data_IF_193593369312
#
_entry.id   IF_193593369312
#
_cell.length_a   1.000
_cell.length_b   1.000
_cell.length_c   1.000
_cell.angle_alpha   90.00
_cell.angle_beta   90.00
_cell.angle_gamma   90.00
#
_symmetry.space_group_name_H-M   'P 1'
#
loop_
_entity.id
_entity.type
_entity.pdbx_description
1 polymer ?
#
# COMPACT_ATOMS: atom_id res chain seq x y z
N UNK A 1 -0.18 34.82 0.38
CA UNK A 1 -1.38 34.05 -0.23
C UNK A 1 -1.26 32.68 -0.19
N UNK A 2 -1.35 31.75 1.09
CA UNK A 2 -0.78 30.56 1.55
C UNK A 2 -1.82 29.32 1.43
N UNK A 3 -3.49 29.79 1.86
CA UNK A 3 -4.43 29.28 2.14
C UNK A 3 -4.67 28.43 1.38
N UNK A 4 -5.10 29.43 -0.09
CA UNK A 4 -5.88 28.40 -0.97
C UNK A 4 -4.92 26.65 -1.01
N UNK A 5 -3.87 27.36 -1.91
CA UNK A 5 -2.85 25.86 -2.01
C UNK A 5 -2.90 25.08 -1.32
N UNK A 6 -2.80 24.92 -0.01
CA UNK A 6 -3.13 23.90 0.88
C UNK A 6 -4.71 23.67 0.71
N UNK A 7 -5.29 24.47 0.80
CA UNK A 7 -6.93 23.56 0.88
C UNK A 7 -6.96 23.37 -0.36
N UNK A 8 -6.14 23.39 -0.85
CA UNK A 8 -6.83 22.65 -2.67
C UNK A 8 -5.91 21.21 -2.51
N UNK A 9 -4.55 21.16 -1.77
CA UNK A 9 -3.84 20.01 -1.78
C UNK A 9 -4.94 19.11 -0.73
N UNK A 10 -5.61 19.32 0.32
CA UNK A 10 -5.67 18.61 1.29
C UNK A 10 -7.19 17.95 1.07
N UNK A 11 -8.35 18.61 -0.14
CA UNK A 11 -9.18 18.13 -0.51
C UNK A 11 -9.10 17.07 -1.74
N UNK A 12 -7.88 17.14 -2.65
CA UNK A 12 -7.26 16.50 -3.77
C UNK A 12 -7.14 15.47 -3.02
N UNK A 13 -6.38 15.13 -1.70
CA UNK A 13 -5.62 14.21 -0.67
C UNK A 13 -7.43 13.68 -0.51
N UNK A 14 -7.94 13.89 0.73
CA UNK A 14 -9.29 13.31 0.98
C UNK A 14 -10.29 12.61 -0.35
N UNK A 15 -10.06 13.21 -1.11
CA UNK A 15 -10.83 12.98 -2.68
C UNK A 15 -10.03 11.58 -3.16
N UNK A 16 -8.92 11.76 -3.13
CA UNK A 16 -7.95 10.34 -3.60
C UNK A 16 -8.21 9.08 -2.72
N UNK A 17 -8.30 9.31 -1.52
CA UNK A 17 -8.33 8.40 -0.31
C UNK A 17 -9.83 8.15 0.04
N UNK A 18 -11.04 8.48 -0.32
CA UNK A 18 -12.45 8.35 -0.45
C UNK A 18 -12.74 7.60 -1.81
N UNK A 19 -11.76 7.43 -3.02
CA UNK A 19 -11.63 6.85 -4.50
C UNK A 19 -11.25 5.38 -4.05
N UNK A 20 -10.12 5.15 -3.35
CA UNK A 20 -9.05 4.01 -2.83
C UNK A 20 -10.21 3.53 -1.92
N UNK A 21 -10.50 4.03 -0.88
CA UNK A 21 -11.37 3.05 0.38
C UNK A 21 -12.18 2.34 -0.66
N UNK A 22 -13.17 3.12 -1.65
CA UNK A 22 -14.18 2.25 -2.39
C UNK A 22 -13.69 1.41 -3.29
N UNK A 23 -12.69 1.50 -3.76
CA UNK A 23 -11.53 0.07 -4.86
C UNK A 23 -11.56 -0.67 -3.75
N UNK A 24 -10.80 -0.64 -2.41
CA UNK A 24 -10.39 -1.32 -1.38
C UNK A 24 -11.46 -2.36 -1.19
N UNK A 25 -12.84 -1.48 -0.88
CA UNK A 25 -14.08 -1.82 -0.17
C UNK A 25 -14.68 -3.29 -1.27
N UNK A 26 -13.90 -2.68 -2.92
CA UNK A 26 -14.93 -3.26 -3.59
C UNK A 26 -16.63 -2.77 -4.52
N UNK A 27 -16.76 -1.56 -3.39
CA UNK A 27 -17.51 -0.82 -4.20
C UNK A 27 -17.71 -0.28 -5.53
N UNK A 28 -15.93 -0.26 -5.61
CA UNK A 28 -15.68 0.14 -7.09
C UNK A 28 -14.59 -0.98 -7.55
N UNK A 29 -14.94 -2.05 -8.23
CA UNK A 29 -14.34 -3.23 -8.17
C UNK A 29 -13.42 -3.15 -9.89
N UNK A 30 -12.68 -4.02 -9.80
CA UNK A 30 -11.66 -4.08 -11.29
C UNK A 30 -12.33 -4.11 -12.40
N UNK A 31 -11.65 -2.93 -12.98
CA UNK A 31 -12.65 -2.82 -14.27
C UNK A 31 -13.14 -2.06 -14.32
N UNK A 32 -14.24 -1.14 -13.08
CA UNK A 32 -15.10 -0.31 -13.35
C UNK A 32 -14.65 1.50 -13.64
N UNK A 33 -15.45 1.22 -14.62
CA UNK A 33 -15.23 2.85 -15.30
C UNK A 33 -14.87 3.92 -14.45
N UNK A 34 -14.39 4.99 -14.61
CA UNK A 34 -14.34 6.21 -13.27
C UNK A 34 -14.52 7.38 -14.19
N UNK A 35 -15.89 7.93 -13.95
CA UNK A 35 -16.61 8.90 -14.57
C UNK A 35 -16.07 10.21 -13.87
N UNK A 36 -15.41 11.18 -14.01
CA UNK A 36 -14.40 12.59 -13.37
C UNK A 36 -16.07 13.20 -12.95
N UNK A 37 -17.07 13.66 -13.77
CA UNK A 37 -18.61 14.08 -13.43
C UNK A 37 -19.10 13.60 -12.07
N UNK A 38 -18.91 12.09 -12.18
CA UNK A 38 -20.26 11.25 -11.74
C UNK A 38 -19.09 10.88 -10.38
N UNK A 39 -17.99 10.78 -10.34
CA UNK A 39 -17.44 10.83 -9.38
C UNK A 39 -17.61 12.54 -8.45
N UNK A 40 -17.37 13.65 -8.79
CA UNK A 40 -17.50 14.97 -8.51
C UNK A 40 -18.57 15.31 -7.77
N UNK A 41 -20.14 14.74 -8.52
CA UNK A 41 -21.41 14.34 -7.84
C UNK A 41 -21.59 14.18 -6.36
N UNK A 42 -20.48 12.69 -6.72
CA UNK A 42 -21.40 11.27 -5.10
C UNK A 42 -20.43 11.90 -4.26
N UNK A 43 -19.09 12.86 -4.49
CA UNK A 43 -18.31 13.64 -3.81
C UNK A 43 -18.55 14.97 -2.94
N UNK A 44 -19.80 15.74 -3.93
CA UNK A 44 -20.23 16.36 -3.75
C UNK A 44 -18.47 17.44 -3.51
N UNK A 45 -17.55 17.70 -4.41
CA UNK A 45 -16.58 18.23 -5.09
C UNK A 45 -16.58 19.11 -6.48
N UNK A 46 -15.84 19.90 -6.82
CA UNK A 46 -15.59 19.95 -8.31
C UNK A 46 -14.97 19.09 -9.05
N UNK A 47 -14.96 18.91 -10.30
CA UNK A 47 -13.95 18.14 -11.06
C UNK A 47 -12.45 18.14 -11.09
N UNK A 48 -11.63 19.49 -10.73
CA UNK A 48 -10.99 19.65 -10.54
C UNK A 48 -9.98 18.52 -9.70
N UNK A 49 -10.22 18.83 -8.35
CA UNK A 49 -10.25 17.53 -7.41
C UNK A 49 -10.09 16.20 -7.86
N UNK A 50 -10.87 16.11 -8.28
CA UNK A 50 -11.57 14.19 -8.94
C UNK A 50 -9.95 13.80 -9.77
N UNK A 51 -9.56 14.68 -11.24
CA UNK A 51 -8.97 14.47 -12.24
C UNK A 51 -7.60 14.68 -11.54
N UNK A 52 -7.40 15.55 -10.35
CA UNK A 52 -5.90 15.38 -9.87
C UNK A 52 -5.91 14.12 -8.73
N UNK A 53 -6.66 13.42 -8.45
CA UNK A 53 -6.64 12.56 -7.56
C UNK A 53 -6.44 10.98 -8.34
N UNK A 54 -7.71 10.97 -9.49
CA UNK A 54 -7.42 9.95 -10.63
C UNK A 54 -5.99 9.80 -11.22
N UNK A 55 -5.18 11.25 -11.20
CA UNK A 55 -3.78 10.94 -11.82
C UNK A 55 -3.49 10.93 -11.13
N UNK A 56 -3.03 10.69 -9.25
CA UNK A 56 -2.49 10.09 -8.70
C UNK A 56 -2.39 8.82 -8.41
N UNK A 57 -3.56 8.42 -8.43
CA UNK A 57 -3.77 7.12 -8.52
C UNK A 57 -3.58 5.81 -9.35
N UNK A 58 -3.36 6.79 -10.88
CA UNK A 58 -2.74 6.38 -11.87
C UNK A 58 -1.33 5.71 -11.99
N UNK A 59 -0.73 7.33 -11.24
CA UNK A 59 0.57 7.16 -10.53
C UNK A 59 1.32 5.79 -9.79
N UNK A 60 0.31 5.14 -9.28
CA UNK A 60 0.11 4.46 -7.97
C UNK A 60 -0.22 2.93 -8.44
N UNK A 61 -0.66 3.21 -9.67
CA UNK A 61 -0.95 1.58 -10.77
C UNK A 61 -2.39 1.27 -9.85
N UNK A 62 -2.93 2.06 -9.37
CA UNK A 62 -4.54 1.51 -8.78
C UNK A 62 -5.51 1.86 -9.86
N UNK A 63 -5.08 2.94 -10.70
CA UNK A 63 -6.08 3.39 -11.49
C UNK A 63 -5.50 3.31 -13.11
N UNK A 64 -5.86 2.96 -14.28
CA UNK A 64 -5.24 2.98 -15.62
C UNK A 64 -6.08 3.64 -16.69
N UNK A 65 -5.53 4.43 -17.79
CA UNK A 65 -6.23 4.86 -18.47
C UNK A 65 -6.29 4.12 -20.09
N UNK A 66 -7.58 3.39 -20.23
CA UNK A 66 -7.40 2.50 -21.28
C UNK A 66 -8.32 3.61 -23.08
N UNK A 67 -7.88 3.71 -23.72
CA UNK A 67 -8.03 4.36 -25.12
C UNK A 67 -9.47 4.22 -25.36
N UNK A 68 -10.51 3.77 -25.27
CA UNK A 68 -11.99 3.36 -25.48
C UNK A 68 -12.56 3.34 -24.25
N UNK A 69 -12.44 3.38 -22.57
CA UNK A 69 -12.78 3.55 -21.64
C UNK A 69 -12.84 4.52 -20.72
N UNK A 70 -11.54 5.22 -21.47
CA UNK A 70 -11.41 6.38 -20.03
C UNK A 70 -10.36 5.80 -18.99
N UNK A 71 -10.53 6.57 -17.70
CA UNK A 71 -9.98 5.82 -16.34
C UNK A 71 -10.90 4.90 -15.96
N UNK A 72 -9.96 3.63 -16.14
CA UNK A 72 -10.66 2.14 -15.34
C UNK A 72 -10.11 1.62 -13.86
N UNK A 73 -10.51 1.42 -12.90
CA UNK A 73 -10.03 0.57 -12.09
C UNK A 73 -8.98 -0.39 -12.29
N UNK A 74 -8.14 -0.80 -11.77
CA UNK A 74 -6.76 -1.75 -12.86
C UNK A 74 -7.47 -2.99 -12.46
N UNK A 75 -7.39 -3.95 -13.22
CA UNK A 75 -7.73 -5.47 -13.28
C UNK A 75 -6.27 -6.09 -13.50
N UNK A 76 -6.00 -7.02 -12.20
CA UNK A 76 -4.88 -7.55 -12.38
C UNK A 76 -5.44 -9.11 -12.96
N UNK A 77 -4.33 -9.91 -14.24
CA UNK A 77 -4.77 -11.32 -14.43
C UNK A 77 -3.67 -11.97 -13.33
N UNK A 78 -4.24 -13.23 -13.20
CA UNK A 78 -3.28 -14.06 -12.44
C UNK A 78 -1.74 -14.29 -12.81
N UNK A 79 -1.27 -13.96 -13.97
CA UNK A 79 0.13 -13.78 -14.28
C UNK A 79 0.98 -12.34 -13.96
N UNK A 80 -0.09 -11.29 -13.54
CA UNK A 80 0.15 -9.76 -13.14
C UNK A 80 0.34 -9.72 -11.89
N UNK A 81 -0.27 -10.72 -11.01
CA UNK A 81 -0.31 -11.19 -9.13
C UNK A 81 0.95 -11.64 -9.28
N UNK A 82 1.45 -12.71 -10.13
CA UNK A 82 2.78 -13.74 -9.70
C UNK A 82 3.85 -12.81 -9.92
N UNK A 83 3.57 -12.10 -11.23
CA UNK A 83 5.13 -10.79 -11.74
C UNK A 83 4.84 -9.59 -10.70
N UNK A 84 3.98 -9.38 -9.69
CA UNK A 84 3.67 -8.31 -8.84
C UNK A 84 4.72 -8.84 -7.24
N UNK A 85 4.11 -10.41 -7.05
CA UNK A 85 4.95 -10.81 -5.98
C UNK A 85 6.39 -11.31 -6.37
N UNK A 86 6.84 -10.98 -7.43
CA UNK A 86 8.23 -11.39 -8.15
C UNK A 86 8.82 -10.66 -8.10
N UNK A 87 8.34 -8.69 -8.55
CA UNK A 87 9.15 -7.13 -8.16
C UNK A 87 8.85 -6.85 -6.75
N UNK A 88 7.66 -7.36 -5.79
CA UNK A 88 8.02 -6.99 -4.52
C UNK A 88 9.11 -7.65 -3.49
N UNK A 89 9.35 -8.92 -4.29
CA UNK A 89 10.05 -9.56 -3.49
C UNK A 89 11.66 -9.14 -3.54
N UNK A 90 12.02 -8.57 -4.70
CA UNK A 90 13.13 -7.62 -5.22
C UNK A 90 13.53 -7.00 -5.07
N UNK A 91 12.20 -5.82 -4.61
CA UNK A 91 12.04 -4.92 -3.91
C UNK A 91 12.53 -4.66 -2.49
N UNK A 92 11.69 -5.73 -1.56
CA UNK A 92 11.64 -5.61 -0.39
C UNK A 92 13.18 -6.53 0.17
N UNK A 93 13.94 -7.19 -0.58
CA UNK A 93 15.40 -7.64 -0.70
C UNK A 93 16.14 -6.44 -0.43
N UNK A 94 15.83 -5.46 -1.65
CA UNK A 94 16.81 -4.22 -1.21
C UNK A 94 16.51 -3.25 -0.48
N UNK A 95 15.33 -3.35 0.04
CA UNK A 95 15.01 -2.65 1.22
C UNK A 95 15.72 -2.72 2.52
N UNK A 96 15.90 -4.21 2.75
CA UNK A 96 15.66 -4.89 3.80
C UNK A 96 17.25 -4.40 3.78
N UNK A 97 18.45 -4.90 3.28
CA UNK A 97 19.72 -4.83 2.83
C UNK A 97 20.24 -2.96 3.30
N UNK A 98 19.30 -2.18 2.64
CA UNK A 98 19.28 -0.84 3.01
C UNK A 98 19.40 -0.18 4.45
N UNK A 99 18.17 -1.12 4.75
CA UNK A 99 17.83 -0.24 6.31
C UNK A 99 18.48 -1.28 6.78
N UNK A 100 19.22 -1.93 7.01
CA UNK A 100 20.11 -2.59 7.94
C UNK A 100 21.68 -1.60 8.01
N UNK A 101 21.95 -0.97 6.64
CA UNK A 101 22.54 -0.17 7.07
C UNK A 101 22.77 1.12 7.45
N UNK A 102 21.20 2.11 7.36
CA UNK A 102 20.86 3.23 7.23
C UNK A 102 19.79 3.56 8.79
N UNK A 103 18.90 2.26 8.64
CA UNK A 103 18.11 2.45 10.19
C UNK A 103 18.37 3.13 11.34
N UNK A 104 18.27 4.30 11.72
CA UNK A 104 18.59 5.00 13.08
C UNK A 104 17.43 3.89 14.07
N UNK A 105 17.88 4.38 15.54
CA UNK A 105 16.51 3.62 16.51
C UNK A 105 15.42 4.59 16.66
N UNK A 106 15.27 5.70 16.17
CA UNK A 106 14.10 6.42 15.83
C UNK A 106 13.11 5.86 14.82
N UNK A 107 14.03 5.04 13.35
CA UNK A 107 13.47 4.81 12.76
C UNK A 107 12.70 3.29 12.86
N UNK A 108 13.28 2.77 13.60
CA UNK A 108 13.28 1.15 14.21
C UNK A 108 12.20 1.20 15.12
N UNK A 109 11.93 2.45 15.70
CA UNK A 109 10.81 2.84 16.99
C UNK A 109 9.26 2.93 16.20
N UNK A 110 9.51 3.65 14.57
CA UNK A 110 8.22 3.93 14.21
C UNK A 110 8.11 2.84 13.26
N UNK A 111 8.84 1.52 12.82
CA UNK A 111 8.69 0.42 12.44
C UNK A 111 8.11 -0.26 13.40
N UNK A 112 8.10 -0.37 14.94
CA UNK A 112 7.80 -1.09 15.83
C UNK A 112 6.32 -0.51 15.95
N UNK A 113 6.51 0.84 15.91
CA UNK A 113 5.01 1.14 16.31
C UNK A 113 3.92 1.18 15.12
N UNK A 114 4.26 0.97 14.28
CA UNK A 114 3.11 -0.07 13.00
C UNK A 114 2.84 -1.46 13.67
N UNK A 115 4.06 -2.46 14.18
CA UNK A 115 3.27 -3.74 14.58
C UNK A 115 2.85 -3.55 15.40
N UNK A 116 2.64 -2.33 16.55
CA UNK A 116 2.10 -2.47 18.00
C UNK A 116 0.74 -1.66 17.84
N UNK A 117 0.36 -1.06 16.55
CA UNK A 117 -1.03 -0.84 16.44
C UNK A 117 -1.65 -1.66 15.89
N UNK A 118 -1.00 -2.41 14.78
CA UNK A 118 -1.43 -3.92 13.90
C UNK A 118 -2.29 -4.56 15.40
N UNK A 119 -0.92 -5.21 16.43
CA UNK A 119 -1.26 -5.76 17.34
C UNK A 119 -2.51 -5.44 18.13
N UNK A 120 -2.75 -4.52 18.71
CA UNK A 120 -3.46 -3.57 19.28
C UNK A 120 -4.91 -3.49 18.72
N UNK A 121 -4.89 -3.56 17.03
CA UNK A 121 -6.39 -3.50 16.48
C UNK A 121 -6.92 -4.90 16.82
N UNK A 122 -5.94 -5.72 16.18
CA UNK A 122 -6.65 -7.32 16.67
C UNK A 122 -6.88 -7.62 17.90
N UNK A 123 -6.06 -6.96 18.86
CA UNK A 123 -6.97 -7.45 20.31
C UNK A 123 -8.18 -6.85 20.32
N UNK A 124 -8.27 -5.55 19.78
CA UNK A 124 -9.41 -5.09 20.14
C UNK A 124 -10.65 -6.02 19.20
N UNK A 125 -10.13 -6.28 18.52
CA UNK A 125 -11.15 -6.81 17.33
C UNK A 125 -11.37 -6.20 15.94
N UNK A 126 -11.07 -5.15 15.95
CA UNK A 126 -10.84 -4.76 14.79
C UNK A 126 -10.34 -4.84 13.84
N UNK A 127 -10.78 -5.49 13.08
CA UNK A 127 -10.57 -6.31 11.65
C UNK A 127 -10.20 -4.65 10.22
N UNK A 128 -10.95 -4.05 10.72
CA UNK A 128 -10.69 -2.72 9.84
C UNK A 128 -9.24 -2.30 9.76
N UNK A 129 -9.03 -1.78 11.14
CA UNK A 129 -7.50 -0.66 11.80
C UNK A 129 -7.15 -1.89 11.72
N UNK A 130 -6.59 -3.45 11.83
CA UNK A 130 -5.11 -4.01 11.81
C UNK A 130 -5.01 -4.71 10.18
N UNK A 131 -6.08 -4.60 8.97
CA UNK A 131 -5.65 -4.59 8.18
C UNK A 131 -5.20 -3.63 7.33
N UNK A 132 -5.38 -1.76 7.67
CA UNK A 132 -4.71 -0.88 7.58
C UNK A 132 -3.42 -0.72 7.88
N UNK A 133 -3.35 -0.90 9.68
CA UNK A 133 -1.93 -0.74 9.92
C UNK A 133 -1.32 -2.01 9.22
N UNK A 134 -1.65 -2.74 8.87
CA UNK A 134 -0.80 -4.11 8.78
C UNK A 134 -0.47 -3.53 7.12
N UNK A 135 -1.32 -3.33 6.40
CA UNK A 135 -0.63 -2.55 4.83
C UNK A 135 0.04 -1.60 5.12
N UNK A 136 0.19 -0.31 6.25
CA UNK A 136 1.21 0.66 6.25
C UNK A 136 2.63 -0.22 6.78
N UNK A 137 2.82 -0.82 7.00
CA UNK A 137 3.98 -1.97 7.89
C UNK A 137 4.80 -1.69 6.25
N UNK A 138 4.43 -1.99 4.94
CA UNK A 138 5.20 -1.83 3.72
C UNK A 138 5.57 -0.07 3.25
N UNK A 139 4.37 0.36 3.75
CA UNK A 139 4.90 2.11 3.45
C UNK A 139 5.62 3.03 4.49
N UNK A 140 5.99 1.94 5.51
CA UNK A 140 6.90 2.26 6.73
C UNK A 140 8.28 2.24 6.39
N UNK A 141 8.74 0.89 5.91
CA UNK A 141 9.48 0.39 5.44
C UNK A 141 10.28 1.32 4.32
N UNK A 142 9.40 1.86 3.38
CA UNK A 142 9.80 2.49 1.93
C UNK A 142 9.68 3.89 2.60
N UNK A 143 9.41 4.33 3.23
CA UNK A 143 9.76 6.05 3.84
C UNK A 143 11.12 5.80 4.99
N UNK A 144 11.20 4.90 5.61
CA UNK A 144 12.84 4.55 6.39
C UNK A 144 13.94 4.24 5.68
N UNK A 145 13.76 3.87 4.23
CA UNK A 145 14.70 3.82 3.63
C UNK A 145 15.06 4.59 2.87
N UNK A 146 14.30 5.98 2.78
CA UNK A 146 15.14 7.13 2.62
C UNK A 146 15.49 7.54 1.41
N UNK A 147 14.96 6.32 0.22
CA UNK A 147 15.76 7.03 -0.87
C UNK A 147 14.78 7.22 -2.08
N UNK A 148 14.88 8.33 -2.50
CA UNK A 148 14.02 8.51 -3.95
C UNK A 148 14.12 8.06 -4.86
N UNK A 149 14.82 7.22 -5.12
CA UNK A 149 15.12 6.42 -6.17
C UNK A 149 14.09 5.51 -6.01
N UNK A 150 14.24 4.34 -4.97
CA UNK A 150 13.07 3.45 -4.57
C UNK A 150 11.93 4.15 -4.55
N UNK A 151 11.70 4.91 -3.74
CA UNK A 151 10.58 5.47 -4.54
C UNK A 151 9.74 5.61 -5.41
N UNK A 152 10.59 6.44 -6.23
CA UNK A 152 10.34 6.10 -7.47
C UNK A 152 10.07 4.85 -8.28
N UNK A 153 10.39 4.10 -8.13
CA UNK A 153 10.34 2.61 -8.94
C UNK A 153 9.46 2.05 -7.87
N UNK A 154 8.69 2.30 -6.94
CA UNK A 154 7.45 1.25 -6.21
C UNK A 154 6.61 2.20 -6.07
N UNK A 155 6.51 3.67 -6.61
CA UNK A 155 5.22 4.07 -7.03
C UNK A 155 4.50 3.89 -8.00
N UNK A 156 4.88 3.77 -8.91
CA UNK A 156 4.19 2.92 -9.81
C UNK A 156 3.25 2.06 -9.72
N UNK A 157 3.62 1.15 -8.89
CA UNK A 157 2.86 -0.47 -8.40
C UNK A 157 2.21 -0.60 -7.20
N UNK A 158 2.72 0.60 -6.18
CA UNK A 158 2.28 1.12 -4.48
C UNK A 158 1.07 0.40 -4.44
N UNK A 159 0.13 1.24 -5.23
CA UNK A 159 -1.46 0.92 -4.79
C UNK A 159 -2.17 -0.32 -5.21
N UNK A 160 -1.37 -0.81 -6.67
CA UNK A 160 -1.87 -2.40 -6.27
C UNK A 160 -1.22 -3.67 -5.01
N UNK A 161 0.04 -3.13 -4.75
CA UNK A 161 0.50 -4.10 -3.39
C UNK A 161 -0.32 -3.35 -2.32
N UNK A 162 -0.78 -2.43 -2.10
CA UNK A 162 -1.75 -1.73 -1.30
C UNK A 162 -2.86 -2.31 -1.25
N UNK A 163 -3.66 -2.25 -2.33
CA UNK A 163 -4.95 -2.93 -2.41
C UNK A 163 -5.02 -4.81 -1.97
N UNK A 164 -4.00 -5.55 -2.63
CA UNK A 164 -3.85 -6.76 -2.61
C UNK A 164 -3.32 -7.21 -1.25
N UNK A 165 -2.92 -6.01 -0.11
CA UNK A 165 -2.64 -6.28 1.31
C UNK A 165 -3.70 -5.86 1.89
N UNK A 166 -4.48 -5.44 1.51
CA UNK A 166 -6.10 -5.32 2.11
C UNK A 166 -7.15 -5.80 1.95
N UNK A 167 -6.65 -7.56 1.21
CA UNK A 167 -7.08 -8.58 1.04
C UNK A 167 -7.08 -9.34 2.19
N UNK A 168 -6.11 -8.91 2.61
CA UNK A 168 -5.55 -9.89 3.69
C UNK A 168 -6.21 -10.23 4.98
N UNK A 169 -6.52 -11.75 5.10
CA UNK A 169 -8.06 -11.94 6.43
C UNK A 169 -6.87 -12.36 8.01
N UNK A 170 -5.68 -13.00 7.48
CA UNK A 170 -4.90 -13.33 8.57
C UNK A 170 -4.01 -12.01 8.95
N UNK A 171 -4.14 -11.09 9.23
CA UNK A 171 -3.60 -10.33 10.65
C UNK A 171 -2.65 -10.36 11.39
N UNK A 172 -3.09 -11.68 12.07
CA UNK A 172 -2.58 -12.02 13.39
C UNK A 172 -1.09 -12.78 12.67
N UNK A 173 -0.92 -13.70 11.74
CA UNK A 173 0.19 -14.16 11.15
C UNK A 173 1.04 -13.06 10.64
N UNK A 174 0.21 -12.04 9.56
CA UNK A 174 1.09 -11.17 8.99
C UNK A 174 1.96 -10.24 9.92
N UNK A 175 1.18 -9.60 11.08
CA UNK A 175 1.99 -8.75 12.22
C UNK A 175 2.74 -9.80 12.86
N UNK A 176 2.84 -10.89 12.94
CA UNK A 176 4.02 -11.67 13.60
C UNK A 176 5.54 -12.02 12.91
N UNK A 177 5.00 -12.05 11.27
CA UNK A 177 6.02 -12.13 10.58
C UNK A 177 6.54 -10.77 10.69
N UNK A 178 5.60 -9.37 10.05
CA UNK A 178 6.43 -7.90 10.82
C UNK A 178 7.08 -7.86 11.86
N UNK A 179 6.89 -8.42 13.28
CA UNK A 179 7.45 -8.01 14.15
C UNK A 179 9.05 -9.06 13.86
N UNK A 180 9.18 -10.23 13.13
CA UNK A 180 10.08 -10.74 12.67
C UNK A 180 11.31 -9.95 11.81
N UNK A 181 10.81 -9.50 11.10
CA UNK A 181 11.48 -8.04 10.20
C UNK A 181 12.16 -7.18 10.93
N UNK A 182 11.70 -6.44 11.72
CA UNK A 182 11.95 -5.55 13.02
C UNK A 182 12.89 -6.18 13.68
N UNK A 183 13.20 -7.05 14.01
CA UNK A 183 13.82 -7.81 14.99
C UNK A 183 15.07 -8.18 14.41
N UNK A 184 14.93 -8.66 13.32
CA UNK A 184 16.47 -8.85 12.12
C UNK A 184 16.59 -6.93 12.13
N UNK A 185 16.07 -6.27 11.39
CA UNK A 185 16.89 -4.90 11.67
C UNK A 185 17.07 -4.54 12.55
N UNK A 186 16.30 -4.49 13.70
CA UNK A 186 17.77 -4.61 15.02
C UNK A 186 18.86 -5.21 15.51
N UNK A 187 18.87 -5.71 15.44
CA UNK A 187 20.04 -7.30 15.37
C UNK A 187 21.19 -6.81 13.97
N UNK A 188 20.59 -5.95 13.25
CA UNK A 188 21.67 -5.23 12.21
C UNK A 188 21.77 -6.71 11.18
N UNK A 189 21.15 -7.74 10.88
CA UNK A 189 21.34 -8.34 10.06
C UNK A 189 20.81 -8.90 9.21
N UNK A 190 21.68 -8.76 8.20
CA UNK A 190 21.17 -8.56 6.47
C UNK A 190 19.76 -10.09 6.03
N UNK A 191 20.96 -10.82 6.03
CA UNK A 191 20.46 -12.33 5.69
C UNK A 191 19.36 -12.77 6.67
N UNK A 192 18.82 -12.43 7.91
CA UNK A 192 17.66 -12.78 8.26
C UNK A 192 16.92 -12.03 8.35
N UNK A 193 17.03 -10.79 7.95
CA UNK A 193 16.04 -9.70 7.82
C UNK A 193 15.34 -9.98 6.24
N UNK A 194 16.54 -10.30 5.28
CA UNK A 194 15.98 -10.91 3.98
C UNK A 194 14.85 -11.88 3.58
N UNK A 195 15.46 -12.91 4.79
CA UNK A 195 14.69 -14.76 4.69
C UNK A 195 13.29 -14.11 6.03
N UNK A 196 13.35 -13.39 6.44
CA UNK A 196 12.02 -12.97 7.01
C UNK A 196 10.68 -12.35 6.21
N UNK A 197 11.44 -11.76 5.01
CA UNK A 197 10.74 -10.78 4.05
C UNK A 197 10.44 -11.79 3.34
N UNK A 198 11.13 -12.12 3.21
CA UNK A 198 10.54 -14.04 1.86
C UNK A 198 9.13 -14.86 2.18
N UNK A 199 10.24 -15.00 3.69
CA UNK A 199 8.89 -16.04 4.49
C UNK A 199 7.41 -15.21 4.61
N UNK A 200 7.65 -13.85 4.86
CA UNK A 200 6.27 -13.01 4.63
C UNK A 200 5.55 -13.01 3.51
N UNK A 201 6.75 -12.82 2.26
CA UNK A 201 5.69 -12.88 1.17
C UNK A 201 5.30 -14.52 0.35
N UNK A 202 6.00 -15.21 0.89
CA UNK A 202 5.07 -16.65 1.03
C UNK A 202 3.78 -16.87 1.51
N UNK A 203 3.88 -16.47 2.49
CA UNK A 203 2.28 -16.11 3.72
C UNK A 203 1.23 -15.10 2.99
N UNK A 204 1.51 -14.34 2.50
CA UNK A 204 1.31 -12.96 1.98
C UNK A 204 0.59 -13.11 0.54
N UNK A 205 1.14 -14.27 -0.07
CA UNK A 205 0.90 -14.77 -0.95
C UNK A 205 0.27 -15.74 -1.63
N UNK A 206 0.10 -16.60 -0.44
CA UNK A 206 -0.86 -17.75 -0.17
C UNK A 206 -2.50 -16.78 0.39
N UNK A 207 -2.33 -16.30 1.07
CA UNK A 207 -3.65 -15.09 1.25
C UNK A 207 -4.17 -14.45 0.13
N UNK A 208 -3.46 -14.26 -0.77
CA UNK A 208 -3.85 -13.99 -1.91
C UNK A 208 -4.42 -14.74 -2.55
N UNK A 209 -4.06 -15.99 -2.87
CA UNK A 209 -4.42 -16.87 -3.53
C UNK A 209 -6.26 -17.57 -2.77
N UNK A 210 -5.96 -17.50 -1.91
CA UNK A 210 -7.72 -17.66 -1.30
C UNK A 210 -8.62 -17.01 -1.48
N UNK A 211 -8.60 -15.56 -2.63
CA UNK A 211 -9.37 -14.65 -2.71
C UNK A 211 -10.30 -15.37 -4.15
N UNK A 212 -11.60 -15.02 -3.86
CA UNK A 212 -12.82 -15.28 -4.77
C UNK A 212 -12.56 -14.43 -6.02
N UNK A 213 -12.48 -15.52 -7.57
CA UNK A 213 -12.01 -14.83 -8.78
C UNK A 213 -12.82 -13.56 -9.35
#
# INVERSE_FOLDING_TARGET
MPTSEKHAAGLKDAVQDAIRDRVFSGQLPPGTRLVERQLAQELDVSRVPVREALRALEREGLVEERPTRGMVVRQLSPDDLETLYQVRSALEEILCRRLVGTLDEQGLDRLQAVVDRTAAAIDAGDSEAAVEANASFHEALVDEAGSRVLASVIEPVAGQIKWLLSQHTDAGTMNAEHQLIVAALRERDADRAIEACRQHLVSSRAEASRMPS
#
